data_IF_993191320499
#
_entry.id   IF_993191320499
#
_cell.length_a   1.000
_cell.length_b   1.000
_cell.length_c   1.000
_cell.angle_alpha   90.00
_cell.angle_beta   90.00
_cell.angle_gamma   90.00
#
_symmetry.space_group_name_H-M   'P 1'
#
loop_
_entity.id
_entity.type
_entity.pdbx_description
1 polymer ?
#
# COMPACT_ATOMS: atom_id res chain seq x y z
N UNK A 1 -6.96 12.88 19.47
CA UNK A 1 -5.46 13.66 19.82
C UNK A 1 -5.38 15.15 18.97
N UNK A 2 -5.70 15.19 17.99
CA UNK A 2 -5.67 16.57 17.31
C UNK A 2 -6.10 17.29 17.50
N UNK A 3 -7.36 17.19 18.10
CA UNK A 3 -8.56 18.37 18.90
C UNK A 3 -8.18 18.44 20.40
N UNK A 4 -7.66 17.58 21.01
CA UNK A 4 -7.18 17.81 22.49
C UNK A 4 -5.97 18.05 22.84
N UNK A 5 -4.87 17.72 22.12
CA UNK A 5 -3.15 18.35 21.94
C UNK A 5 -3.16 20.11 22.00
N UNK A 6 -3.91 20.63 21.47
CA UNK A 6 -3.97 22.40 21.72
C UNK A 6 -4.60 22.89 23.19
N UNK A 7 -5.29 21.72 23.86
CA UNK A 7 -5.68 22.11 25.60
C UNK A 7 -4.74 22.17 26.69
N UNK A 8 -4.92 22.18 27.40
CA UNK A 8 -4.89 22.83 28.67
C UNK A 8 -4.02 21.89 29.55
N UNK A 9 -3.93 20.38 29.01
CA UNK A 9 -3.69 19.02 29.83
C UNK A 9 -2.73 18.37 28.71
N UNK A 10 -2.21 17.47 30.02
CA UNK A 10 -1.24 16.62 29.47
C UNK A 10 -2.41 15.61 28.67
N UNK A 11 -1.74 14.89 27.74
CA UNK A 11 -2.55 13.71 26.87
C UNK A 11 -2.02 12.38 27.31
N UNK A 12 -2.48 11.57 27.38
CA UNK A 12 -1.58 10.37 27.83
C UNK A 12 -2.58 9.32 26.53
N UNK A 13 -1.86 8.93 25.52
CA UNK A 13 -2.23 7.71 25.05
C UNK A 13 -1.84 6.65 26.06
N UNK A 14 -2.58 5.59 26.53
CA UNK A 14 -2.50 4.08 26.95
C UNK A 14 -2.57 2.78 26.24
N UNK A 15 -2.26 1.72 26.15
CA UNK A 15 -2.65 0.59 25.96
C UNK A 15 -3.60 0.04 26.82
N UNK A 16 -5.00 -0.19 25.97
CA UNK A 16 -5.96 -1.21 26.42
C UNK A 16 -5.69 -2.43 27.26
N UNK A 17 -5.00 -3.12 26.52
CA UNK A 17 -4.55 -4.31 26.78
C UNK A 17 -3.95 -4.28 28.14
N UNK A 18 -2.96 -3.45 28.19
CA UNK A 18 -1.86 -3.21 29.59
C UNK A 18 -2.86 -2.44 30.69
N UNK A 19 -3.83 -1.89 30.79
CA UNK A 19 -5.06 -1.41 31.66
C UNK A 19 -5.78 -2.57 31.98
N UNK A 20 -6.28 -3.38 30.93
CA UNK A 20 -7.37 -4.26 31.08
C UNK A 20 -6.18 -5.47 32.07
N UNK A 21 -4.89 -5.54 31.69
CA UNK A 21 -4.22 -7.00 32.58
C UNK A 21 -3.79 -6.39 34.51
N UNK A 22 -4.34 -5.12 34.86
CA UNK A 22 -4.22 -5.05 36.13
C UNK A 22 -5.01 -5.54 37.10
N UNK A 23 -5.08 -6.18 37.78
CA UNK A 23 -5.90 -7.07 38.64
C UNK A 23 -7.21 -6.02 39.46
N UNK A 24 -8.25 -6.23 39.08
CA UNK A 24 -9.30 -5.50 39.56
C UNK A 24 -10.60 -5.29 38.82
N UNK A 25 -11.76 -5.29 39.96
CA UNK A 25 -13.21 -5.66 38.62
C UNK A 25 -13.93 -4.25 38.83
N UNK A 26 -14.39 -4.97 37.03
CA UNK A 26 -14.55 -4.05 36.37
C UNK A 26 -16.05 -3.80 36.11
N UNK A 27 -17.01 -2.77 35.62
CA UNK A 27 -18.19 -2.62 35.65
C UNK A 27 -17.68 -1.27 35.18
N UNK A 28 -18.91 -0.72 33.83
CA UNK A 28 -18.54 0.18 32.67
C UNK A 28 -18.77 1.82 33.43
N UNK A 29 -19.79 1.23 34.35
CA UNK A 29 -19.66 2.83 34.90
C UNK A 29 -18.18 3.48 35.35
N UNK A 30 -17.82 2.26 36.53
CA UNK A 30 -16.18 2.21 37.03
C UNK A 30 -15.04 1.96 36.44
N UNK A 31 -15.30 2.06 34.93
CA UNK A 31 -14.24 2.39 34.28
C UNK A 31 -13.14 3.24 34.41
N UNK A 32 -14.28 4.47 34.10
CA UNK A 32 -13.49 5.93 34.36
C UNK A 32 -12.80 6.15 35.71
N UNK A 33 -13.70 5.74 36.97
CA UNK A 33 -13.21 5.91 37.91
C UNK A 33 -11.33 4.81 38.61
N UNK A 34 -11.57 3.89 37.98
CA UNK A 34 -10.67 2.98 37.71
C UNK A 34 -9.49 3.45 37.18
N UNK A 35 -9.63 3.79 35.69
CA UNK A 35 -8.34 4.24 34.80
C UNK A 35 -7.69 5.94 35.79
N UNK A 36 -8.73 6.52 36.02
CA UNK A 36 -8.18 7.87 37.12
C UNK A 36 -7.58 7.18 38.21
N UNK A 37 -7.87 6.18 38.85
CA UNK A 37 -7.44 5.75 39.83
C UNK A 37 -5.46 5.24 39.58
N UNK A 38 -5.88 4.21 38.43
CA UNK A 38 -4.46 3.55 38.16
C UNK A 38 -3.76 5.13 37.41
N UNK A 39 -4.03 6.27 37.10
CA UNK A 39 -3.02 7.27 36.45
C UNK A 39 -2.62 7.90 37.66
N UNK A 40 -3.44 8.27 38.46
CA UNK A 40 -3.11 8.77 39.85
C UNK A 40 -1.61 8.03 40.76
N UNK A 41 -2.03 6.70 40.19
CA UNK A 41 -1.07 5.89 41.14
C UNK A 41 0.38 5.41 40.03
N UNK A 42 0.42 6.14 39.04
CA UNK A 42 1.62 6.10 38.04
C UNK A 42 1.65 4.86 37.27
N UNK A 43 0.45 4.08 37.08
CA UNK A 43 0.42 2.35 36.52
C UNK A 43 0.10 2.40 35.43
N UNK A 44 -0.18 3.31 34.65
CA UNK A 44 -0.73 3.98 33.14
C UNK A 44 0.96 3.89 32.66
N UNK A 45 1.65 3.52 31.88
CA UNK A 45 2.49 3.75 30.90
C UNK A 45 1.92 4.49 29.97
N UNK A 46 2.77 5.04 29.43
CA UNK A 46 2.31 6.57 27.65
C UNK A 46 2.78 5.72 26.97
N UNK A 47 1.91 5.36 26.03
CA UNK A 47 1.96 4.86 24.91
C UNK A 47 3.08 6.34 23.95
N UNK A 48 3.96 5.99 22.91
CA UNK A 48 4.00 6.54 21.93
C UNK A 48 3.59 7.68 20.66
N UNK A 49 3.30 8.45 20.86
CA UNK A 49 2.47 8.93 19.95
C UNK A 49 3.40 10.22 19.10
N UNK A 50 3.48 9.82 17.69
CA UNK A 50 4.47 10.89 17.57
C UNK A 50 4.19 12.40 17.09
N UNK A 51 4.81 13.06 16.82
CA UNK A 51 4.30 14.63 16.26
C UNK A 51 3.48 14.66 15.47
N UNK A 52 2.84 15.84 15.37
CA UNK A 52 1.77 15.89 13.89
C UNK A 52 2.50 15.61 12.96
N UNK A 53 3.51 16.17 12.44
CA UNK A 53 4.00 15.75 10.59
C UNK A 53 4.41 14.60 10.84
N UNK A 54 5.03 13.53 11.50
CA UNK A 54 4.80 12.06 11.55
C UNK A 54 3.80 11.51 11.54
N UNK A 55 2.45 12.24 12.11
CA UNK A 55 1.23 11.63 11.90
C UNK A 55 0.60 11.64 10.70
N UNK A 56 0.78 12.91 10.08
CA UNK A 56 0.46 13.47 8.90
C UNK A 56 1.15 12.13 7.55
N UNK A 57 2.60 12.00 7.64
CA UNK A 57 3.27 11.51 6.89
C UNK A 57 2.26 10.22 6.80
N UNK A 58 2.65 9.27 8.21
CA UNK A 58 1.90 8.22 8.45
C UNK A 58 0.64 7.97 7.87
N UNK A 59 -0.14 9.17 8.14
CA UNK A 59 -1.56 8.86 7.06
C UNK A 59 -1.75 8.57 5.31
N UNK A 60 -0.56 9.65 4.93
CA UNK A 60 -0.37 9.95 3.63
C UNK A 60 -0.07 7.93 3.46
N UNK A 61 1.09 7.89 3.97
CA UNK A 61 1.84 6.60 4.04
C UNK A 61 0.99 5.77 3.93
N UNK A 62 -0.02 5.30 4.86
CA UNK A 62 -0.81 3.91 4.97
C UNK A 62 -2.10 4.24 4.09
N UNK A 63 -2.50 5.37 3.18
CA UNK A 63 -3.58 5.72 2.23
C UNK A 63 -3.18 5.34 1.09
N UNK A 64 -1.65 6.16 0.83
CA UNK A 64 -0.70 4.88 -0.69
C UNK A 64 -0.54 3.92 -0.71
N UNK A 65 -0.85 2.93 0.46
CA UNK A 65 -0.51 1.51 0.70
C UNK A 65 -2.05 1.26 0.61
N UNK A 66 -2.90 1.82 0.94
CA UNK A 66 -4.47 0.77 0.32
C UNK A 66 -5.12 1.04 -1.04
N UNK A 67 -4.47 2.40 -1.39
CA UNK A 67 -4.52 2.58 -2.81
C UNK A 67 -4.03 1.39 -3.67
N UNK A 68 -2.62 1.38 -3.50
CA UNK A 68 -1.97 -0.28 -4.08
C UNK A 68 -2.51 -1.49 -3.89
N UNK A 69 -3.04 -1.47 -2.84
CA UNK A 69 -4.05 -2.71 -2.49
C UNK A 69 -5.50 -2.80 -3.66
N UNK A 70 -5.90 -1.31 -3.75
CA UNK A 70 -7.01 -1.35 -4.90
C UNK A 70 -6.60 -1.60 -6.20
N UNK A 71 -5.26 -1.01 -6.53
CA UNK A 71 -5.04 -1.39 -7.91
C UNK A 71 -5.07 -2.96 -8.23
N UNK A 72 -3.79 -3.46 -7.27
CA UNK A 72 -4.00 -4.92 -7.30
C UNK A 72 -4.96 -5.91 -7.33
N UNK A 73 -6.29 -5.22 -6.21
CA UNK A 73 -7.63 -5.55 -6.63
C UNK A 73 -8.04 -5.38 -8.09
N UNK A 74 -8.13 -4.45 -8.41
CA UNK A 74 -8.51 -4.25 -10.28
C UNK A 74 -7.71 -4.86 -10.91
N UNK A 75 -6.50 -4.83 -10.87
CA UNK A 75 -5.55 -6.26 -11.92
C UNK A 75 -6.15 -7.45 -11.83
N UNK A 76 -6.13 -8.20 -10.62
CA UNK A 76 -6.80 -9.51 -10.54
C UNK A 76 -7.89 -9.66 -10.78
N UNK A 77 -8.82 -8.83 -10.88
CA UNK A 77 -10.47 -9.01 -11.48
C UNK A 77 -10.28 -8.64 -12.87
N UNK A 78 -9.03 -7.64 -13.81
CA UNK A 78 -8.78 -8.09 -14.85
C UNK A 78 -8.42 -9.28 -15.41
N UNK A 79 -7.69 -9.97 -15.03
CA UNK A 79 -7.54 -11.24 -15.00
C UNK A 79 -8.43 -12.25 -14.86
N UNK A 80 -9.61 -12.15 -14.14
CA UNK A 80 -10.45 -13.09 -14.15
C UNK A 80 -11.28 -12.84 -15.38
N UNK A 81 -11.96 -11.66 -16.05
CA UNK A 81 -12.02 -11.52 -17.11
C UNK A 81 -11.84 -11.80 -17.99
N UNK A 82 -10.18 -11.67 -18.24
CA UNK A 82 -9.58 -12.09 -19.45
C UNK A 82 -9.47 -13.92 -19.57
N UNK A 83 -9.61 -14.51 -18.34
CA UNK A 83 -9.92 -16.00 -18.34
C UNK A 83 -11.20 -16.59 -18.44
N UNK A 84 -12.41 -15.48 -18.10
CA UNK A 84 -13.56 -15.73 -18.35
C UNK A 84 -13.88 -15.95 -19.58
N UNK A 85 -13.11 -15.02 -20.53
CA UNK A 85 -12.93 -14.87 -22.67
C UNK A 85 -12.34 -15.92 -22.87
N UNK A 86 -11.21 -17.10 -22.00
CA UNK A 86 -10.96 -17.75 -22.53
C UNK A 86 -9.19 -17.76 -23.05
N UNK A 87 -8.37 -16.11 -22.82
CA UNK A 87 -7.88 -15.36 -23.17
C UNK A 87 -6.68 -15.33 -22.25
N UNK A 88 -5.60 -16.20 -22.66
CA UNK A 88 -4.29 -16.76 -21.90
C UNK A 88 -3.55 -15.91 -22.34
N UNK A 89 -3.92 -14.45 -21.97
CA UNK A 89 -2.18 -13.67 -22.08
C UNK A 89 -0.89 -13.34 -21.01
N UNK A 90 -1.07 -14.48 -19.83
CA UNK A 90 -0.01 -14.48 -18.41
C UNK A 90 0.83 -15.75 -19.08
N UNK A 91 0.51 -16.47 -20.11
CA UNK A 91 0.99 -17.34 -20.69
C UNK A 91 2.47 -16.95 -21.81
N UNK A 92 2.20 -16.11 -22.31
CA UNK A 92 2.95 -15.01 -23.27
C UNK A 92 3.11 -13.65 -22.67
N UNK A 93 3.20 -13.07 -21.85
CA UNK A 93 3.52 -11.91 -21.36
C UNK A 93 3.58 -12.63 -19.77
N UNK A 94 5.43 -11.97 -19.27
CA UNK A 94 5.57 -11.89 -17.99
C UNK A 94 4.71 -10.50 -16.93
N UNK A 95 4.59 -9.47 -17.48
CA UNK A 95 3.86 -8.21 -17.37
C UNK A 95 2.80 -8.04 -18.14
N UNK A 96 1.80 -8.56 -17.60
CA UNK A 96 0.19 -8.02 -18.19
C UNK A 96 -0.15 -6.54 -18.55
N UNK A 97 0.40 -5.39 -17.25
CA UNK A 97 0.20 -4.96 -17.28
C UNK A 97 0.85 -3.71 -17.66
N UNK A 98 2.47 -4.28 -17.61
CA UNK A 98 3.41 -3.58 -18.80
C UNK A 98 2.97 -2.76 -20.32
N UNK A 99 3.65 -2.10 -21.23
CA UNK A 99 3.29 -1.67 -22.15
C UNK A 99 2.52 -2.31 -23.23
N UNK A 100 3.33 -3.48 -23.79
CA UNK A 100 2.63 -4.54 -24.28
C UNK A 100 1.08 -4.73 -23.72
N UNK A 101 0.95 -5.48 -22.89
CA UNK A 101 -0.09 -5.91 -22.17
C UNK A 101 -1.09 -4.68 -21.97
N UNK A 102 -0.80 -3.88 -21.72
CA UNK A 102 -1.69 -2.26 -21.86
C UNK A 102 -2.09 -1.33 -23.24
N UNK A 103 -1.13 -2.34 -24.45
CA UNK A 103 -1.78 -1.78 -25.37
C UNK A 103 -2.64 -3.32 -25.99
N UNK A 104 -2.21 -4.33 -25.81
CA UNK A 104 -3.69 -5.71 -25.81
C UNK A 104 -5.17 -5.02 -24.95
N UNK A 105 -4.62 -4.78 -24.08
CA UNK A 105 -5.94 -4.49 -23.01
C UNK A 105 -7.18 -3.77 -23.86
N UNK A 106 -6.33 -2.14 -23.92
CA UNK A 106 -6.50 -1.42 -24.63
C UNK A 106 -7.24 -1.98 -26.17
N UNK A 107 -6.92 -2.76 -26.86
CA UNK A 107 -6.97 -3.53 -28.57
C UNK A 107 -7.99 -3.77 -27.92
N UNK A 108 -8.27 -4.82 -26.79
CA UNK A 108 -9.52 -5.51 -26.70
C UNK A 108 -10.97 -4.71 -26.50
N UNK A 109 -10.61 -3.99 -25.33
CA UNK A 109 -11.61 -2.46 -24.82
C UNK A 109 -12.00 -1.87 -25.99
N UNK A 110 -11.59 -0.79 -26.70
CA UNK A 110 -12.13 -0.47 -28.19
C UNK A 110 -12.13 -1.15 -29.72
N UNK A 111 -12.14 -2.32 -29.56
CA UNK A 111 -12.31 -2.81 -30.88
C UNK A 111 -13.00 -4.42 -31.03
N UNK A 112 -12.81 -4.53 -29.59
CA UNK A 112 -13.72 -6.35 -29.14
C UNK A 112 -12.54 -7.26 -29.59
N UNK A 113 -11.67 -6.59 -30.54
CA UNK A 113 -10.82 -8.41 -31.13
C UNK A 113 -9.32 -8.04 -30.92
N UNK A 114 -9.01 -9.10 -31.40
CA UNK A 114 -7.38 -8.98 -31.88
C UNK A 114 -6.92 -9.58 -32.89
N UNK A 115 -6.75 -8.80 -34.34
CA UNK A 115 -6.27 -8.95 -35.36
C UNK A 115 -4.61 -9.38 -35.12
N UNK A 116 -4.60 -10.46 -36.64
CA UNK A 116 -3.14 -10.93 -36.85
C UNK A 116 -1.68 -9.94 -36.71
N UNK A 117 -2.66 -8.78 -37.67
CA UNK A 117 -1.80 -7.09 -37.86
C UNK A 117 -1.56 -6.42 -36.60
N UNK A 118 -2.45 -6.41 -35.95
CA UNK A 118 -2.19 -6.06 -34.56
C UNK A 118 -1.23 -6.63 -33.42
N UNK A 119 -1.36 -8.06 -34.11
CA UNK A 119 0.00 -8.67 -33.21
C UNK A 119 1.65 -8.63 -33.50
N UNK A 120 1.07 -8.32 -34.93
CA UNK A 120 2.51 -8.16 -35.59
C UNK A 120 3.16 -6.69 -35.22
N UNK A 121 2.28 -6.00 -35.37
CA UNK A 121 2.48 -4.39 -35.07
C UNK A 121 3.21 -4.56 -33.33
N UNK A 122 3.12 -5.24 -32.57
CA UNK A 122 3.46 -5.54 -31.50
C UNK A 122 5.11 -5.55 -31.19
N UNK A 123 5.44 -6.27 -32.82
CA UNK A 123 7.11 -6.75 -32.67
C UNK A 123 7.84 -5.57 -33.43
N UNK A 124 6.77 -4.78 -34.26
CA UNK A 124 7.70 -3.64 -35.26
C UNK A 124 8.12 -2.97 -33.84
N UNK A 125 9.52 -2.21 -34.46
CA UNK A 125 9.77 -1.11 -33.16
C UNK A 125 10.41 -1.19 -32.47
N UNK A 126 10.01 -2.66 -31.49
CA UNK A 126 10.46 -2.78 -30.17
C UNK A 126 11.49 -3.38 -30.09
N UNK A 127 12.62 -3.18 -29.76
CA UNK A 127 14.00 -4.34 -30.04
C UNK A 127 13.91 -5.41 -29.84
N UNK A 128 14.00 -6.55 -30.61
CA UNK A 128 13.67 -7.68 -30.93
C UNK A 128 13.83 -8.95 -29.03
N UNK A 129 14.30 -8.49 -28.30
CA UNK A 129 14.55 -9.42 -27.30
C UNK A 129 14.07 -8.96 -26.04
N UNK A 130 12.93 -8.26 -26.16
CA UNK A 130 11.51 -8.14 -25.43
C UNK A 130 10.71 -9.01 -24.66
N UNK A 131 10.21 -9.57 -26.08
CA UNK A 131 9.09 -10.71 -26.29
C UNK A 131 9.40 -11.92 -26.40
N UNK A 132 9.48 -13.02 -25.43
CA UNK A 132 9.53 -14.64 -25.36
C UNK A 132 8.78 -14.99 -26.28
N UNK A 133 7.41 -15.06 -26.59
CA UNK A 133 6.68 -15.47 -27.39
C UNK A 133 7.09 -14.95 -28.61
N UNK A 134 6.54 -15.91 -30.27
CA UNK A 134 6.27 -16.12 -31.07
C UNK A 134 5.52 -14.78 -31.29
N UNK A 135 4.79 -14.31 -32.30
CA UNK A 135 3.86 -13.40 -32.88
C UNK A 135 2.35 -14.35 -33.05
N UNK A 136 2.83 -16.05 -33.56
CA UNK A 136 1.75 -16.82 -33.59
C UNK A 136 0.99 -17.52 -32.29
N UNK A 137 2.05 -17.79 -31.43
CA UNK A 137 2.04 -17.58 -30.33
C UNK A 137 0.94 -17.03 -29.55
N UNK A 138 1.31 -15.59 -29.42
CA UNK A 138 0.75 -14.83 -28.88
C UNK A 138 -0.56 -14.22 -29.75
N UNK A 139 -0.82 -14.44 -30.53
CA UNK A 139 -2.17 -14.42 -31.57
C UNK A 139 -3.22 -15.70 -30.84
N UNK A 140 -2.81 -17.08 -30.60
CA UNK A 140 -3.34 -17.88 -30.55
C UNK A 140 -3.87 -18.00 -28.68
N UNK A 141 -2.28 -17.68 -27.96
CA UNK A 141 -2.88 -17.24 -26.68
C UNK A 141 -4.16 -16.20 -26.18
N UNK A 142 -4.28 -15.37 -27.23
CA UNK A 142 -5.37 -14.37 -27.42
C UNK A 142 -6.55 -14.36 -28.13
N UNK A 143 -6.73 -15.05 -28.69
CA UNK A 143 -7.60 -15.97 -29.65
C UNK A 143 -8.93 -16.32 -28.64
N UNK A 144 -9.72 -15.63 -27.83
CA UNK A 144 -10.91 -16.31 -26.60
C UNK A 144 -11.85 -15.26 -27.32
N UNK A 145 -12.91 -15.31 -26.71
CA UNK A 145 -14.29 -15.53 -27.37
C UNK A 145 -15.15 -14.18 -26.27
N UNK A 146 -14.15 -12.76 -26.51
CA UNK A 146 -14.34 -11.52 -25.79
C UNK A 146 -16.05 -11.09 -26.49
N UNK A 147 -16.95 -11.28 -25.21
CA UNK A 147 -18.29 -10.46 -25.20
C UNK A 147 -18.70 -9.32 -24.71
N UNK A 148 -19.43 -8.27 -25.24
CA UNK A 148 -20.01 -7.24 -24.90
C UNK A 148 -19.76 -6.78 -23.14
N UNK A 149 -19.92 -7.72 -22.55
CA UNK A 149 -19.72 -8.02 -20.90
C UNK A 149 -18.44 -7.57 -20.49
N UNK A 150 -17.19 -8.49 -21.14
CA UNK A 150 -16.20 -8.45 -20.74
C UNK A 150 -15.44 -7.22 -21.15
N UNK A 151 -15.70 -6.36 -21.91
CA UNK A 151 -15.03 -5.04 -22.94
C UNK A 151 -15.89 -3.98 -21.59
N UNK A 152 -16.62 -4.17 -21.17
CA UNK A 152 -17.35 -3.09 -20.06
C UNK A 152 -16.47 -3.45 -18.72
N UNK A 153 -16.52 -4.55 -18.49
CA UNK A 153 -16.24 -4.90 -16.83
C UNK A 153 -15.09 -4.32 -17.12
N UNK A 154 -13.74 -4.75 -18.34
CA UNK A 154 -12.51 -4.39 -18.57
C UNK A 154 -12.23 -2.69 -18.46
N UNK A 155 -12.84 -2.29 -19.66
CA UNK A 155 -13.17 -0.59 -19.54
C UNK A 155 -13.08 -0.10 -17.77
N UNK A 156 -13.65 -0.60 -17.20
CA UNK A 156 -14.49 0.28 -16.03
C UNK A 156 -12.95 -0.82 -14.90
N UNK A 157 -12.74 -1.53 -14.99
CA UNK A 157 -11.00 -1.55 -14.52
C UNK A 157 -10.31 -0.99 -14.40
N UNK A 158 -9.83 -1.12 -15.49
CA UNK A 158 -8.61 -0.43 -16.40
C UNK A 158 -8.86 1.13 -16.16
N UNK A 159 -10.04 1.74 -16.09
CA UNK A 159 -10.24 3.05 -15.57
C UNK A 159 -9.59 3.72 -14.05
N UNK A 160 -10.41 2.50 -13.65
CA UNK A 160 -9.83 2.68 -12.03
C UNK A 160 -8.41 2.65 -11.74
N UNK A 161 -7.85 1.63 -12.47
CA UNK A 161 -6.42 1.48 -12.56
C UNK A 161 -6.09 2.87 -12.44
N UNK A 162 -6.31 3.06 -13.82
CA UNK A 162 -5.34 5.01 -14.31
C UNK A 162 -5.62 5.51 -12.90
N UNK A 163 -7.07 6.02 -12.73
CA UNK A 163 -7.78 7.32 -11.36
C UNK A 163 -6.80 6.86 -10.23
N UNK A 164 -6.57 5.46 -9.99
CA UNK A 164 -5.90 5.53 -8.58
C UNK A 164 -4.33 5.22 -8.72
N UNK A 165 -3.62 4.81 -9.74
CA UNK A 165 -2.50 5.45 -10.46
C UNK A 165 -2.06 7.12 -10.34
N UNK A 166 -3.06 7.54 -10.56
CA UNK A 166 -3.18 9.14 -10.67
C UNK A 166 -2.94 9.54 -9.07
N UNK A 167 -4.06 8.91 -8.50
CA UNK A 167 -3.84 9.30 -7.15
C UNK A 167 -2.86 9.21 -5.97
N UNK A 168 -2.06 7.69 -6.38
CA UNK A 168 -0.82 7.09 -5.89
C UNK A 168 0.56 8.23 -6.23
N UNK A 169 0.31 8.82 -7.81
CA UNK A 169 1.38 9.68 -7.53
C UNK A 169 1.33 11.52 -7.55
N UNK A 170 0.27 11.56 -6.85
CA UNK A 170 -0.32 12.85 -6.44
C UNK A 170 0.23 12.41 -4.59
N UNK A 171 0.33 11.65 -4.04
CA UNK A 171 0.42 11.50 -3.18
C UNK A 171 2.16 11.47 -2.99
N UNK A 172 2.44 10.76 -3.32
CA UNK A 172 4.02 10.34 -3.46
C UNK A 172 4.76 12.19 -3.28
N UNK A 173 4.02 12.60 -4.19
CA UNK A 173 4.64 14.06 -4.15
C UNK A 173 4.73 14.61 -2.51
N UNK A 174 3.48 14.82 -2.20
CA UNK A 174 2.97 15.32 -0.67
C UNK A 174 4.10 14.52 0.42
N UNK A 175 4.03 13.30 -0.42
CA UNK A 175 4.91 12.52 1.23
C UNK A 175 6.25 12.91 0.87
N UNK A 176 6.89 12.84 -0.65
CA UNK A 176 8.16 13.70 -0.82
C UNK A 176 8.21 14.99 0.10
N UNK A 177 7.08 16.08 0.14
CA UNK A 177 7.77 16.97 0.62
C UNK A 177 7.33 17.20 2.15
N UNK A 178 6.94 16.11 2.85
CA UNK A 178 7.07 16.11 4.37
C UNK A 178 8.16 15.58 4.42
N UNK A 179 8.64 14.72 4.03
CA UNK A 179 10.21 13.68 4.37
C UNK A 179 11.43 14.85 3.79
N UNK A 180 11.05 15.74 3.09
CA UNK A 180 12.43 17.01 2.95
C UNK A 180 13.05 17.23 4.21
N UNK A 181 12.65 17.42 5.24
CA UNK A 181 13.19 17.44 7.01
C UNK A 181 13.84 16.92 7.68
N UNK A 182 13.34 14.97 7.05
CA UNK A 182 14.09 13.78 7.64
C UNK A 182 14.92 13.35 6.98
N UNK A 183 15.42 13.90 5.35
CA UNK A 183 16.19 13.67 4.22
C UNK A 183 17.45 12.53 4.92
N UNK A 184 18.07 13.29 5.84
CA UNK A 184 19.49 12.46 6.36
C UNK A 184 18.75 11.11 6.86
N UNK A 185 17.89 11.29 7.81
CA UNK A 185 17.31 10.31 8.02
C UNK A 185 16.82 8.85 7.16
N UNK A 186 16.52 9.23 5.82
CA UNK A 186 15.86 8.55 5.01
C UNK A 186 16.93 8.03 4.07
N UNK A 187 17.87 8.88 3.71
CA UNK A 187 19.25 8.52 3.11
C UNK A 187 20.20 7.69 3.64
N UNK A 188 19.90 7.56 5.44
CA UNK A 188 20.75 6.40 6.13
C UNK A 188 19.99 4.95 6.02
N UNK A 189 18.44 5.04 6.21
CA UNK A 189 17.99 3.51 6.05
C UNK A 189 18.27 3.27 4.42
N UNK A 190 17.89 4.20 3.45
CA UNK A 190 18.22 3.50 1.76
C UNK A 190 19.83 2.54 1.56
N UNK A 191 20.79 2.64 3.25
CA UNK A 191 21.95 2.62 2.88
C UNK A 191 21.68 1.03 3.07
N UNK A 192 20.75 0.53 4.03
CA UNK A 192 20.51 -1.20 4.47
C UNK A 192 19.94 -1.70 3.00
N UNK A 193 20.70 -2.53 2.57
CA UNK A 193 19.92 -3.48 2.01
C UNK A 193 19.23 -3.89 1.48
N UNK A 194 18.02 -3.27 0.64
CA UNK A 194 16.45 -4.08 0.51
C UNK A 194 15.94 -3.20 0.74
N UNK A 195 16.01 -1.95 1.70
CA UNK A 195 15.40 -1.10 1.96
C UNK A 195 15.14 0.20 0.69
N UNK A 196 13.91 0.23 0.39
CA UNK A 196 13.99 1.23 -1.19
C UNK A 196 13.32 2.40 -0.42
N UNK A 197 13.48 3.80 -0.88
CA UNK A 197 13.30 4.68 -0.88
C UNK A 197 11.00 5.01 -0.27
N UNK A 198 10.59 4.07 -0.78
CA UNK A 198 9.15 3.54 -0.15
C UNK A 198 9.10 3.21 1.45
N UNK A 199 10.09 1.96 1.78
CA UNK A 199 10.05 1.60 3.10
C UNK A 199 10.75 2.19 4.23
N UNK A 200 11.72 3.03 3.70
CA UNK A 200 12.55 3.87 4.70
C UNK A 200 11.32 4.97 5.13
N UNK A 201 10.66 5.62 4.16
CA UNK A 201 9.28 6.55 4.17
C UNK A 201 8.40 5.65 5.21
N UNK A 202 7.94 4.58 5.20
CA UNK A 202 7.01 3.98 5.74
C UNK A 202 7.41 3.73 7.08
N UNK A 203 8.67 3.27 7.43
CA UNK A 203 9.44 3.31 8.78
C UNK A 203 9.53 4.54 9.54
N UNK A 204 10.23 5.75 8.68
CA UNK A 204 9.59 7.04 9.38
C UNK A 204 8.44 7.20 9.48
N UNK A 205 7.82 7.53 9.14
CA UNK A 205 6.21 7.95 9.36
C UNK A 205 5.71 6.72 10.42
N UNK A 206 6.38 5.53 10.91
CA UNK A 206 5.34 4.34 11.75
C UNK A 206 6.32 5.11 12.92
N UNK A 207 7.33 5.18 13.12
CA UNK A 207 8.55 5.30 14.27
C UNK A 207 9.14 6.57 14.81
N UNK A 208 9.04 7.60 13.46
CA UNK A 208 9.87 8.57 13.61
C UNK A 208 11.49 8.78 13.53
N UNK A 209 11.72 10.07 13.67
CA UNK A 209 13.89 10.16 13.80
C UNK A 209 13.80 10.05 15.01
N UNK A 210 13.48 10.26 16.06
CA UNK A 210 13.96 10.40 16.76
C UNK A 210 14.01 9.27 17.87
N UNK A 211 14.89 8.33 18.07
CA UNK A 211 15.49 7.47 18.97
C UNK A 211 15.08 7.10 20.26
N UNK A 212 15.29 8.49 20.98
CA UNK A 212 14.82 8.64 22.69
C UNK A 212 13.92 7.89 22.87
N UNK A 213 12.91 7.67 22.03
CA UNK A 213 11.42 6.90 22.76
C UNK A 213 11.79 5.45 22.84
N UNK A 214 12.45 4.83 21.75
CA UNK A 214 12.94 3.52 21.86
C UNK A 214 14.33 3.31 22.22
N UNK A 215 14.84 3.18 23.74
CA UNK A 215 15.86 3.16 25.00
C UNK A 215 16.55 2.19 24.24
N UNK A 216 16.03 0.80 23.65
CA UNK A 216 16.78 -0.56 23.10
C UNK A 216 15.75 -0.89 21.73
N UNK A 217 16.88 -1.81 20.88
CA UNK A 217 16.29 -2.32 20.00
C UNK A 217 15.50 -3.44 20.52
N UNK A 218 15.06 -3.92 21.63
CA UNK A 218 13.95 -4.64 21.94
C UNK A 218 12.78 -3.76 22.55
N UNK A 219 13.08 -2.79 22.68
CA UNK A 219 12.27 -2.15 22.75
C UNK A 219 11.14 -1.72 21.65
N UNK A 220 11.86 -0.86 20.46
CA UNK A 220 11.50 -1.26 19.15
C UNK A 220 10.53 -2.21 18.40
N UNK A 221 11.33 -3.25 18.58
CA UNK A 221 10.50 -4.74 18.21
C UNK A 221 9.98 -5.16 19.09
N UNK A 222 9.67 -5.06 20.32
CA UNK A 222 8.34 -5.38 21.36
C UNK A 222 7.26 -4.11 20.18
N UNK A 223 7.43 -2.98 20.00
CA UNK A 223 6.60 -2.15 19.48
C UNK A 223 5.99 -2.32 18.55
N UNK A 224 6.61 -2.94 17.42
CA UNK A 224 6.52 -3.64 16.11
C UNK A 224 5.94 -4.91 15.95
N UNK A 225 5.58 -5.08 17.60
CA UNK A 225 5.37 -6.59 17.45
C UNK A 225 5.70 -7.87 17.02
N UNK A 226 7.17 -7.87 16.96
CA UNK A 226 8.19 -8.84 16.10
C UNK A 226 8.62 -9.71 17.85
N UNK A 227 8.29 -9.03 18.76
CA UNK A 227 8.74 -10.25 19.61
C UNK A 227 7.60 -11.77 19.53
N UNK A 228 8.06 -12.87 20.37
CA UNK A 228 7.03 -13.93 20.23
C UNK A 228 5.79 -13.49 21.27
N UNK A 229 4.78 -14.24 21.38
CA UNK A 229 4.33 -14.14 22.55
C UNK A 229 4.69 -15.18 23.00
N UNK A 230 4.95 -14.70 24.70
CA UNK A 230 5.54 -15.82 25.42
C UNK A 230 3.76 -16.50 26.22
#
# INVERSE_FOLDING_TARGET
WNILESGAFELIVANAKKIKNVPGRKTDVKDAEWIASLLRCGLIEKSFVPPERIRDLRDLTRLRKELLGEVNRNKNRIHKVLQDANIKISSVLSDVFGETGKSILNQIIDNQCITEEFIYSLYEGRGKSKLKSTPMEMYEALNGKIRGHHVILLGMHNSNIVFLEKQINELEKEIDILLQKERDSLELLETIPGISKISASSIIAEIGTSMDVFKTEKHISSWAGLCPKN
#
